data_IF_427848833548
#
_entry.id   IF_427848833548
#
_cell.length_a   1.000
_cell.length_b   1.000
_cell.length_c   1.000
_cell.angle_alpha   90.00
_cell.angle_beta   90.00
_cell.angle_gamma   90.00
#
_symmetry.space_group_name_H-M   'P 1'
#
loop_
_entity.id
_entity.type
_entity.pdbx_description
1 polymer ?
#
# COMPACT_ATOMS: atom_id res chain seq x y z
N UNK A 1 17.71 -3.32 -28.62
CA UNK A 1 18.89 -3.04 -27.48
C UNK A 1 18.06 -3.41 -26.03
N UNK A 2 18.75 -4.77 -25.21
CA UNK A 2 18.06 -5.59 -24.28
C UNK A 2 18.37 -4.70 -23.44
N UNK A 3 18.50 -3.79 -22.52
CA UNK A 3 19.13 -3.10 -21.40
C UNK A 3 19.03 -3.95 -20.64
N UNK A 4 20.37 -4.69 -20.20
CA UNK A 4 20.91 -5.50 -19.09
C UNK A 4 20.45 -5.03 -17.48
N UNK A 5 18.68 -5.14 -17.03
CA UNK A 5 18.67 -5.31 -15.60
C UNK A 5 19.68 -5.51 -14.79
N UNK A 6 21.01 -5.31 -15.10
CA UNK A 6 22.12 -5.69 -14.15
C UNK A 6 22.03 -4.71 -12.91
N UNK A 7 23.47 -4.39 -12.42
CA UNK A 7 24.22 -3.78 -11.30
C UNK A 7 23.07 -2.59 -11.03
N UNK A 8 22.65 -1.55 -11.38
CA UNK A 8 21.93 -0.19 -10.94
C UNK A 8 20.87 -1.16 -10.50
N UNK A 9 20.07 -1.99 -11.41
CA UNK A 9 18.78 -2.54 -10.52
C UNK A 9 19.01 -2.80 -9.30
N UNK A 10 19.75 -3.97 -9.33
CA UNK A 10 20.32 -4.29 -7.45
C UNK A 10 20.66 -3.82 -6.89
N UNK A 11 21.76 -2.78 -6.71
CA UNK A 11 22.17 -1.86 -6.21
C UNK A 11 21.13 -0.74 -5.50
N UNK A 12 20.11 0.13 -6.21
CA UNK A 12 19.24 0.76 -6.30
C UNK A 12 17.65 0.02 -5.84
N UNK A 13 17.85 -1.02 -5.68
CA UNK A 13 16.36 -1.57 -5.59
C UNK A 13 16.40 -2.33 -4.20
N UNK A 14 17.48 -2.31 -3.16
CA UNK A 14 17.86 -3.02 -2.42
C UNK A 14 17.53 -4.35 -2.16
N UNK A 15 17.65 -5.50 -3.27
CA UNK A 15 18.13 -6.61 -3.64
C UNK A 15 19.08 -7.33 -2.78
N UNK A 16 20.43 -6.57 -2.22
CA UNK A 16 21.01 -6.67 -1.70
C UNK A 16 20.60 -7.01 -0.13
N UNK A 17 19.77 -6.46 0.39
CA UNK A 17 19.13 -6.08 1.79
C UNK A 17 18.25 -7.38 1.90
N UNK A 18 17.64 -7.25 0.81
CA UNK A 18 16.32 -8.75 0.76
C UNK A 18 17.17 -10.01 0.68
N UNK A 19 18.29 -10.05 0.00
CA UNK A 19 19.00 -11.57 0.20
C UNK A 19 19.78 -11.54 1.86
N UNK A 20 20.31 -10.23 2.02
CA UNK A 20 20.59 -10.01 3.25
C UNK A 20 19.61 -10.88 4.60
N UNK A 21 18.36 -10.24 4.26
CA UNK A 21 17.47 -11.17 5.63
C UNK A 21 16.79 -11.99 5.34
N UNK A 22 17.16 -12.32 3.91
CA UNK A 22 16.96 -13.96 3.93
C UNK A 22 17.96 -14.94 4.71
N UNK A 23 18.88 -14.55 4.22
CA UNK A 23 20.34 -15.26 4.83
C UNK A 23 20.44 -15.09 6.17
N UNK A 24 19.91 -13.40 7.09
CA UNK A 24 20.63 -13.43 8.25
C UNK A 24 18.84 -13.70 9.40
N UNK A 25 18.08 -13.65 8.52
CA UNK A 25 16.75 -13.84 9.36
C UNK A 25 16.35 -12.63 10.20
N UNK A 26 17.02 -11.47 9.43
CA UNK A 26 17.10 -9.96 10.31
C UNK A 26 16.16 -8.96 8.95
N UNK A 27 15.54 -8.43 9.63
CA UNK A 27 15.52 -6.63 9.27
C UNK A 27 16.40 -5.90 9.50
N UNK A 28 16.30 -5.08 8.45
CA UNK A 28 17.63 -3.81 8.94
C UNK A 28 17.45 -3.23 9.96
N UNK A 29 15.92 -2.73 10.70
CA UNK A 29 16.02 -2.17 12.32
C UNK A 29 14.58 -2.78 12.37
N UNK A 30 14.32 -2.29 13.73
CA UNK A 30 12.90 -2.43 14.52
C UNK A 30 12.10 -2.60 13.53
N UNK A 31 10.57 -3.43 13.70
CA UNK A 31 9.38 -3.33 12.55
C UNK A 31 8.91 -2.00 13.02
N UNK A 32 9.36 -1.98 14.40
CA UNK A 32 8.57 -0.30 14.68
C UNK A 32 9.22 1.10 14.04
N UNK A 33 10.47 0.92 14.21
CA UNK A 33 11.12 1.68 13.51
C UNK A 33 11.12 2.35 12.38
N UNK A 34 10.60 1.25 11.49
CA UNK A 34 10.77 1.28 9.96
C UNK A 34 9.11 1.60 9.74
N UNK A 35 7.97 1.00 10.49
CA UNK A 35 6.52 1.68 10.49
C UNK A 35 6.75 3.14 10.88
N UNK A 36 7.40 3.31 11.41
CA UNK A 36 7.46 5.14 12.10
C UNK A 36 8.43 6.00 11.06
N UNK A 37 9.05 5.69 10.01
CA UNK A 37 9.55 6.28 8.95
C UNK A 37 8.43 6.11 7.98
N UNK A 38 7.46 5.86 7.86
CA UNK A 38 6.08 5.98 6.97
C UNK A 38 5.11 7.26 8.01
N UNK A 39 4.72 6.55 8.73
CA UNK A 39 3.45 7.03 9.65
C UNK A 39 4.05 7.70 10.57
N UNK A 40 5.03 8.42 11.28
CA UNK A 40 5.51 9.13 11.91
C UNK A 40 5.49 8.30 13.17
N UNK A 41 6.26 8.81 14.37
CA UNK A 41 6.28 8.34 16.16
C UNK A 41 5.65 9.14 16.81
N UNK A 42 6.39 9.49 17.87
CA UNK A 42 6.27 10.07 18.92
C UNK A 42 4.84 10.24 19.41
N UNK A 43 3.87 8.73 19.41
CA UNK A 43 3.17 8.06 20.02
C UNK A 43 1.70 8.64 19.11
N UNK A 44 1.84 9.22 18.24
CA UNK A 44 0.62 9.32 17.59
C UNK A 44 1.19 9.59 15.81
N UNK A 45 1.25 8.23 15.24
CA UNK A 45 1.11 7.38 13.98
C UNK A 45 -0.28 7.84 12.98
N UNK A 46 0.02 8.67 12.00
CA UNK A 46 -0.36 8.77 10.89
C UNK A 46 -1.47 7.74 10.33
N UNK A 47 -2.31 8.06 9.08
CA UNK A 47 -2.98 6.95 8.53
C UNK A 47 -2.53 6.19 7.26
N UNK A 48 -2.63 5.13 6.93
CA UNK A 48 -2.83 4.55 5.55
C UNK A 48 -4.33 4.71 5.03
N UNK A 49 -4.16 5.58 4.15
CA UNK A 49 -5.20 5.77 3.07
C UNK A 49 -5.40 4.52 2.09
N UNK A 50 -6.61 4.40 1.41
CA UNK A 50 -6.36 3.31 0.81
C UNK A 50 -7.75 3.32 -0.26
N UNK A 51 -7.61 4.11 -1.40
CA UNK A 51 -8.42 4.77 -2.50
C UNK A 51 -9.39 3.78 -3.15
N UNK A 52 -10.39 3.22 -3.77
CA UNK A 52 -10.62 2.44 -4.46
C UNK A 52 -10.82 0.98 -3.19
N UNK A 53 -11.17 1.21 -1.77
CA UNK A 53 -10.59 0.32 -0.98
C UNK A 53 -11.88 -1.39 -1.15
N UNK A 54 -13.06 -0.94 -1.33
CA UNK A 54 -14.23 -1.93 -2.08
C UNK A 54 -14.21 -2.99 -2.90
N UNK A 55 -12.96 -2.21 -4.03
CA UNK A 55 -12.48 -3.03 -5.34
C UNK A 55 -12.06 -4.08 -5.03
N UNK A 56 -11.83 -5.02 -5.76
CA UNK A 56 -11.04 -6.60 -5.66
C UNK A 56 -9.73 -6.40 -4.88
N UNK A 57 -9.01 -5.88 -5.42
CA UNK A 57 -7.67 -5.43 -4.99
C UNK A 57 -7.72 -4.73 -3.95
N UNK A 58 -8.40 -3.21 -4.03
CA UNK A 58 -8.32 -2.58 -2.88
C UNK A 58 -8.65 -2.84 -1.36
N UNK A 59 -10.00 -3.73 -1.22
CA UNK A 59 -10.61 -4.93 -0.48
C UNK A 59 -9.94 -5.93 0.20
N UNK A 60 -9.07 -6.50 -1.14
CA UNK A 60 -7.42 -7.59 -0.28
C UNK A 60 -6.96 -6.71 -0.10
N UNK A 61 -5.81 -5.36 -0.16
CA UNK A 61 -4.83 -5.10 0.51
C UNK A 61 -5.23 -4.00 1.99
N UNK A 62 -6.82 -3.62 1.98
CA UNK A 62 -7.02 -3.27 3.09
C UNK A 62 -7.13 -4.86 4.11
N UNK A 63 -7.45 -5.26 3.75
CA UNK A 63 -7.39 -6.45 4.52
C UNK A 63 -6.27 -6.67 5.07
N UNK A 64 -5.35 -7.30 3.97
CA UNK A 64 -3.53 -7.55 4.52
C UNK A 64 -2.99 -6.56 5.15
N UNK A 65 -3.50 -5.40 4.80
CA UNK A 65 -2.84 -4.32 5.63
C UNK A 65 -3.02 -3.73 6.76
N UNK A 66 -4.44 -3.23 6.65
CA UNK A 66 -5.15 -3.48 8.15
C UNK A 66 -4.89 -4.74 9.15
N UNK A 67 -4.86 -5.49 9.00
CA UNK A 67 -4.44 -6.97 9.46
C UNK A 67 -2.95 -6.50 10.28
N UNK A 68 -1.95 -6.08 9.35
CA UNK A 68 -0.68 -6.14 9.90
C UNK A 68 -0.53 -4.57 10.55
N UNK A 69 -0.85 -4.05 10.43
CA UNK A 69 -0.78 -2.48 10.60
C UNK A 69 -1.43 -1.87 11.95
N UNK A 70 -2.68 -2.85 12.25
CA UNK A 70 -2.85 -2.95 13.39
C UNK A 70 -2.37 -3.36 14.85
N UNK A 71 -1.28 -4.31 14.87
CA UNK A 71 -0.16 -4.36 15.74
C UNK A 71 0.56 -3.27 16.07
N UNK A 72 0.77 -2.49 15.24
CA UNK A 72 1.49 -1.15 15.42
C UNK A 72 0.54 0.19 16.17
N UNK A 73 -0.65 -0.04 15.92
CA UNK A 73 -1.50 1.05 15.94
C UNK A 73 -1.93 1.90 15.26
N UNK A 74 -1.82 2.19 13.58
CA UNK A 74 -1.67 2.63 12.37
C UNK A 74 -3.32 2.37 12.27
N UNK A 75 -4.33 3.67 11.91
CA UNK A 75 -5.45 3.20 11.77
C UNK A 75 -5.40 3.22 9.89
N UNK A 76 -6.23 2.66 9.23
CA UNK A 76 -6.53 2.30 8.01
C UNK A 76 -7.82 3.16 7.58
N UNK A 77 -7.81 4.05 6.75
CA UNK A 77 -8.99 4.64 6.12
C UNK A 77 -9.13 3.57 4.64
N UNK A 78 -9.94 3.30 4.94
CA UNK A 78 -10.98 2.54 3.66
C UNK A 78 -11.69 3.70 3.18
N UNK A 79 -11.32 4.31 1.72
CA UNK A 79 -11.95 5.80 1.17
C UNK A 79 -12.38 4.86 -0.28
N UNK A 80 -13.57 4.68 -0.63
CA UNK A 80 -14.05 4.79 -2.13
C UNK A 80 -15.34 5.49 -2.29
N UNK A 81 -16.29 5.10 -3.02
CA UNK A 81 -17.41 5.75 -4.12
C UNK A 81 -18.52 5.99 -2.99
N UNK A 82 -19.57 6.62 -2.98
CA UNK A 82 -20.60 6.57 -2.45
C UNK A 82 -21.44 5.40 -2.93
N UNK A 83 -22.09 4.38 -2.61
CA UNK A 83 -22.97 3.49 -2.84
C UNK A 83 -21.53 1.89 -3.22
N UNK A 84 -20.50 2.27 -3.50
CA UNK A 84 -19.55 1.14 -3.85
C UNK A 84 -20.03 -0.57 -2.95
N UNK A 85 -20.23 -1.43 -3.50
CA UNK A 85 -20.34 -2.60 -2.86
C UNK A 85 -19.66 -2.92 -2.03
N UNK A 86 -20.00 -3.25 -0.70
CA UNK A 86 -19.13 -3.83 0.44
C UNK A 86 -17.85 -4.81 0.54
N UNK A 87 -16.72 -4.36 -0.19
CA UNK A 87 -15.80 -5.72 -0.61
C UNK A 87 -15.31 -6.02 0.91
N UNK A 88 -14.95 -5.17 1.20
CA UNK A 88 -14.03 -4.92 2.79
C UNK A 88 -15.29 -5.99 3.30
N UNK A 89 -16.69 -5.89 3.46
CA UNK A 89 -17.10 -6.76 4.56
C UNK A 89 -17.03 -8.22 3.84
N UNK A 90 -17.39 -8.54 2.73
CA UNK A 90 -17.08 -9.69 2.18
C UNK A 90 -16.10 -10.49 2.60
N UNK A 91 -15.22 -9.87 2.68
CA UNK A 91 -13.43 -10.62 3.03
C UNK A 91 -13.80 -11.04 4.91
N UNK A 92 -14.31 -10.29 5.98
CA UNK A 92 -14.94 -10.57 7.36
C UNK A 92 -14.57 -11.80 7.43
N UNK A 93 -15.83 -12.98 6.92
CA UNK A 93 -15.57 -14.76 7.40
C UNK A 93 -14.12 -15.39 7.24
N UNK A 94 -13.69 -15.26 6.36
CA UNK A 94 -11.77 -15.23 5.90
C UNK A 94 -11.08 -14.40 7.47
N UNK A 95 -11.10 -13.36 7.59
CA UNK A 95 -10.46 -12.80 8.57
C UNK A 95 -10.81 -13.47 10.19
N UNK A 96 -12.05 -13.95 10.46
CA UNK A 96 -12.36 -14.70 11.38
C UNK A 96 -11.55 -15.91 10.99
N UNK A 97 -11.67 -16.68 10.17
CA UNK A 97 -10.84 -18.15 10.15
C UNK A 97 -9.70 -17.83 10.50
N UNK A 98 -8.88 -16.79 9.78
CA UNK A 98 -7.46 -16.54 10.23
C UNK A 98 -7.17 -16.32 11.17
N UNK A 99 -8.15 -15.42 12.21
CA UNK A 99 -7.20 -14.75 13.74
C UNK A 99 -8.48 -15.04 14.84
N UNK A 100 -9.53 -15.91 14.26
CA UNK A 100 -10.64 -16.03 15.25
C UNK A 100 -11.42 -14.48 15.49
N UNK A 101 -12.59 -14.24 16.00
CA UNK A 101 -13.94 -13.44 15.97
C UNK A 101 -13.56 -12.08 16.97
N UNK A 102 -12.52 -12.30 18.29
CA UNK A 102 -12.48 -11.13 18.75
C UNK A 102 -11.18 -10.51 17.98
N UNK A 103 -10.20 -11.23 17.58
CA UNK A 103 -8.86 -10.41 16.78
C UNK A 103 -9.81 -10.16 15.00
N UNK A 104 -10.80 -10.46 14.59
CA UNK A 104 -11.22 -10.34 13.68
C UNK A 104 -11.88 -8.92 13.61
N UNK A 105 -12.61 -8.59 14.71
CA UNK A 105 -13.85 -7.71 15.29
C UNK A 105 -12.70 -6.22 15.40
N UNK A 106 -11.52 -6.87 15.89
CA UNK A 106 -10.47 -5.71 16.72
C UNK A 106 -9.72 -4.84 15.17
N UNK A 107 -9.40 -6.02 14.37
CA UNK A 107 -8.64 -5.36 13.50
C UNK A 107 -10.10 -4.41 12.13
N UNK A 108 -10.91 -4.96 12.35
CA UNK A 108 -12.14 -4.68 11.30
C UNK A 108 -12.57 -2.87 11.98
N UNK A 109 -12.54 -3.28 13.27
CA UNK A 109 -12.71 -1.64 14.24
C UNK A 109 -11.41 -0.83 14.20
N UNK A 110 -10.21 -1.14 13.19
CA UNK A 110 -8.95 -0.66 13.08
C UNK A 110 -9.47 0.02 11.59
N UNK A 111 -10.33 -0.29 10.80
CA UNK A 111 -10.18 0.21 9.45
C UNK A 111 -11.82 1.07 9.46
N UNK A 112 -11.17 2.36 9.22
CA UNK A 112 -12.49 3.36 9.53
C UNK A 112 -13.02 3.72 7.93
N UNK A 113 -14.03 3.83 7.57
CA UNK A 113 -14.61 4.05 6.53
C UNK A 113 -14.96 4.99 6.07
N UNK A 114 -14.66 5.74 4.84
CA UNK A 114 -14.88 7.00 4.37
C UNK A 114 -16.07 6.98 2.93
N UNK A 115 -16.57 8.26 2.60
CA UNK A 115 -17.09 8.09 1.01
C UNK A 115 -16.24 9.18 0.88
N UNK A 116 -15.75 9.18 -0.62
CA UNK A 116 -15.57 10.59 -1.59
C UNK A 116 -15.88 10.27 -2.92
N UNK A 117 -16.59 11.62 -2.89
CA UNK A 117 -17.27 11.51 -4.63
C UNK A 117 -16.04 11.64 -5.93
N UNK A 118 -14.51 11.34 -5.78
CA UNK A 118 -13.82 11.80 -6.85
C UNK A 118 -13.56 13.72 -6.64
N UNK A 119 -14.07 14.36 -5.61
CA UNK A 119 -13.70 15.69 -6.07
C UNK A 119 -13.02 16.58 -4.91
N UNK A 120 -13.73 15.55 -3.44
CA UNK A 120 -12.94 16.92 -2.54
C UNK A 120 -12.89 15.59 -1.69
N UNK A 121 -12.13 15.44 -0.89
CA UNK A 121 -11.74 14.53 0.40
C UNK A 121 -12.65 14.95 1.49
N UNK A 122 -12.94 14.17 2.05
CA UNK A 122 -13.83 14.86 3.48
C UNK A 122 -13.17 15.31 4.73
N UNK A 123 -13.59 16.16 5.43
CA UNK A 123 -13.05 17.03 6.37
C UNK A 123 -12.72 15.93 7.37
N UNK A 124 -13.13 14.81 7.29
CA UNK A 124 -12.90 13.87 8.74
C UNK A 124 -11.46 13.13 8.39
N UNK A 125 -10.86 13.35 7.00
CA UNK A 125 -9.94 12.58 6.73
C UNK A 125 -8.39 13.32 7.50
N UNK A 126 -8.61 14.64 7.35
CA UNK A 126 -7.34 15.46 7.71
C UNK A 126 -7.32 15.00 9.18
N UNK A 127 -8.49 14.79 10.12
CA UNK A 127 -7.97 14.25 12.01
C UNK A 127 -7.47 13.00 12.02
N UNK A 128 -7.32 12.00 10.49
CA UNK A 128 -6.92 10.81 10.42
C UNK A 128 -5.15 10.83 10.18
N UNK A 129 -4.66 12.74 9.97
CA UNK A 129 -2.95 12.52 9.37
C UNK A 129 -2.71 11.49 8.17
N UNK A 130 -3.31 11.84 7.08
CA UNK A 130 -3.26 10.84 6.24
C UNK A 130 -1.43 11.17 5.80
N UNK A 131 -0.81 9.92 5.60
CA UNK A 131 0.61 9.88 5.39
C UNK A 131 0.79 9.08 4.66
N UNK A 132 0.14 7.98 4.10
CA UNK A 132 0.72 7.23 2.43
C UNK A 132 -1.05 6.84 2.26
N UNK A 133 -0.81 7.01 1.05
CA UNK A 133 -1.96 6.66 0.09
C UNK A 133 -1.73 5.43 -0.81
N UNK A 134 -2.31 4.47 -0.77
CA UNK A 134 -2.22 3.17 -2.01
C UNK A 134 -3.53 3.24 -2.51
N UNK A 135 -3.35 3.77 -3.48
CA UNK A 135 -4.47 4.15 -4.40
C UNK A 135 -4.91 2.76 -5.68
N UNK A 136 -6.06 2.19 -5.75
CA UNK A 136 -6.38 1.04 -6.36
C UNK A 136 -7.76 1.37 -7.41
N UNK A 137 -8.24 2.38 -7.85
CA UNK A 137 -8.72 3.13 -7.92
C UNK A 137 -9.03 2.80 -10.07
N UNK A 138 -10.28 2.60 -10.46
CA UNK A 138 -9.98 1.99 -11.72
C UNK A 138 -8.87 2.68 -12.84
N UNK A 139 -8.02 2.07 -14.01
CA UNK A 139 -6.98 2.17 -14.98
C UNK A 139 -7.57 2.74 -15.82
N UNK A 140 -7.74 4.41 -15.09
CA UNK A 140 -7.99 5.47 -16.22
C UNK A 140 -7.06 6.69 -15.91
N UNK A 141 -5.82 6.85 -16.42
CA UNK A 141 -4.89 7.71 -16.33
C UNK A 141 -5.23 9.00 -15.69
N UNK A 142 -5.77 9.76 -16.39
CA UNK A 142 -6.40 11.09 -15.83
C UNK A 142 -7.23 11.30 -14.57
N UNK A 143 -7.80 10.04 -14.48
CA UNK A 143 -8.44 10.27 -13.11
C UNK A 143 -7.71 10.01 -12.10
N UNK A 144 -6.91 9.15 -12.39
CA UNK A 144 -5.77 8.39 -11.35
C UNK A 144 -4.79 9.91 -11.04
N UNK A 145 -4.19 10.36 -11.86
CA UNK A 145 -3.67 11.99 -11.93
C UNK A 145 -4.39 13.01 -11.17
N UNK A 146 -6.06 13.25 -11.48
CA UNK A 146 -6.43 13.96 -10.98
C UNK A 146 -6.84 13.27 -9.25
N UNK A 147 -6.73 12.68 -8.85
CA UNK A 147 -6.89 11.69 -7.90
C UNK A 147 -5.58 11.90 -6.66
N UNK A 148 -4.39 12.25 -7.46
CA UNK A 148 -3.14 12.35 -6.71
C UNK A 148 -3.07 13.68 -6.48
N UNK A 149 -3.25 14.90 -7.36
CA UNK A 149 -3.20 15.52 -7.59
C UNK A 149 -4.25 16.46 -6.08
N UNK A 150 -5.26 16.05 -5.82
CA UNK A 150 -6.23 16.55 -5.06
C UNK A 150 -5.60 15.84 -3.37
N UNK A 151 -5.28 14.71 -3.45
CA UNK A 151 -4.08 14.31 -2.28
C UNK A 151 -2.78 15.15 -1.58
N UNK A 152 -2.16 15.58 -2.96
CA UNK A 152 -0.83 16.20 -2.69
C UNK A 152 -1.29 17.76 -2.39
N UNK A 153 -2.01 18.25 -2.99
CA UNK A 153 -2.89 19.81 -2.52
C UNK A 153 -3.55 19.34 -0.90
N UNK A 154 -4.28 18.57 -0.36
CA UNK A 154 -4.18 18.45 0.78
C UNK A 154 -3.45 18.01 1.88
N UNK A 155 -2.47 17.15 1.49
CA UNK A 155 -1.44 16.48 2.41
C UNK A 155 -0.07 16.79 1.62
N UNK A 156 0.61 17.94 1.76
CA UNK A 156 1.74 17.83 0.95
C UNK A 156 3.21 16.99 0.81
N UNK A 157 3.23 16.28 2.63
CA UNK A 157 3.87 15.28 2.27
C UNK A 157 3.73 13.92 1.98
N UNK A 158 2.40 13.74 1.66
CA UNK A 158 1.96 12.14 1.49
C UNK A 158 2.69 11.43 0.82
N UNK A 159 3.10 9.97 0.58
CA UNK A 159 3.33 9.14 0.09
C UNK A 159 2.70 8.45 -0.73
N UNK A 160 2.50 8.68 -2.17
CA UNK A 160 1.63 8.05 -3.06
C UNK A 160 2.11 6.67 -3.73
N UNK A 161 1.30 5.41 -3.69
CA UNK A 161 1.99 4.36 -4.26
C UNK A 161 0.72 4.22 -5.03
N UNK A 162 0.93 3.67 -6.60
CA UNK A 162 -0.53 3.20 -7.06
C UNK A 162 -0.45 1.66 -7.45
N UNK A 163 -1.31 0.79 -7.14
CA UNK A 163 -1.21 -0.44 -7.49
C UNK A 163 -1.20 -0.68 -8.94
N UNK A 164 -1.61 0.18 -9.73
CA UNK A 164 -1.85 -0.19 -11.30
C UNK A 164 -0.75 -1.39 -11.90
N UNK A 165 -1.57 -2.29 -12.50
CA UNK A 165 -1.00 -3.01 -13.54
C UNK A 165 -0.34 -2.34 -15.31
N UNK A 166 -1.01 -1.53 -15.28
CA UNK A 166 -1.23 -0.77 -16.93
C UNK A 166 -0.35 0.23 -16.95
N UNK A 167 -0.19 1.25 -16.04
CA UNK A 167 1.26 2.63 -16.20
C UNK A 167 1.91 2.33 -15.78
N UNK A 168 3.04 2.75 -16.63
CA UNK A 168 4.19 3.29 -16.16
C UNK A 168 4.51 3.87 -14.85
N UNK A 169 5.45 4.39 -13.85
CA UNK A 169 5.66 5.23 -12.72
C UNK A 169 5.43 6.43 -13.32
N UNK A 170 6.51 6.85 -13.77
CA UNK A 170 6.89 7.74 -14.80
C UNK A 170 5.70 8.50 -15.19
N UNK A 171 5.10 7.77 -16.13
CA UNK A 171 3.29 8.44 -16.49
C UNK A 171 2.66 8.49 -15.53
N UNK A 172 2.33 8.21 -14.23
CA UNK A 172 1.52 8.11 -13.21
C UNK A 172 2.11 9.89 -12.88
N UNK A 173 3.43 9.52 -12.79
CA UNK A 173 4.01 10.43 -11.93
C UNK A 173 4.28 10.11 -9.99
N UNK A 174 3.91 9.09 -9.55
CA UNK A 174 4.09 8.36 -8.73
C UNK A 174 4.82 7.18 -8.77
N UNK A 175 5.24 6.54 -7.38
CA UNK A 175 5.57 4.94 -7.40
C UNK A 175 4.55 4.09 -7.65
N UNK A 176 5.04 2.94 -8.10
CA UNK A 176 4.48 1.75 -8.17
C UNK A 176 4.25 0.76 -6.91
N UNK A 177 3.48 0.15 -6.15
CA UNK A 177 3.55 -0.82 -5.05
C UNK A 177 2.73 -1.95 -6.10
N UNK A 178 2.75 -2.56 -6.89
CA UNK A 178 1.42 -4.09 -7.43
C UNK A 178 1.89 -5.15 -6.71
N UNK A 179 0.80 -5.33 -5.77
CA UNK A 179 0.62 -6.95 -5.60
C UNK A 179 0.53 -7.90 -6.08
N UNK A 180 1.42 -8.86 -5.87
CA UNK A 180 0.49 -10.09 -6.78
C UNK A 180 -0.48 -10.73 -6.70
N UNK A 181 -1.25 -11.38 -7.15
CA UNK A 181 -2.52 -12.92 -7.10
C UNK A 181 -2.22 -13.59 -6.55
N UNK A 182 -3.24 -13.83 -5.55
CA UNK A 182 -4.47 -13.42 -5.30
C UNK A 182 -4.17 -12.31 -4.32
N UNK A 183 -4.67 -11.12 -4.34
CA UNK A 183 -4.22 -10.13 -3.49
C UNK A 183 -4.54 -9.95 -2.17
N UNK A 184 -5.16 -10.95 -1.45
CA UNK A 184 -5.47 -10.62 0.01
C UNK A 184 -4.19 -12.06 0.71
N UNK A 185 -3.53 -12.76 -0.19
CA UNK A 185 -3.10 -13.70 0.63
C UNK A 185 -1.12 -13.71 0.33
N UNK A 186 -1.02 -13.23 -1.06
CA UNK A 186 0.02 -13.07 -1.67
C UNK A 186 0.96 -12.41 -0.76
N UNK A 187 2.33 -12.30 -0.27
CA UNK A 187 2.92 -11.41 0.46
C UNK A 187 3.77 -10.88 -0.72
N UNK A 188 3.87 -11.29 -1.90
CA UNK A 188 4.87 -10.88 -2.91
C UNK A 188 4.48 -9.40 -3.69
N UNK A 189 5.59 -7.92 -3.83
CA UNK A 189 4.49 -7.10 -4.04
C UNK A 189 5.29 -6.38 -5.27
N UNK A 190 5.32 -6.52 -6.44
CA UNK A 190 6.58 -5.57 -7.74
C UNK A 190 6.39 -4.13 -6.94
N UNK A 191 7.65 -3.56 -6.78
CA UNK A 191 7.77 -2.03 -6.81
C UNK A 191 8.37 -1.57 -7.75
N UNK A 192 8.17 -0.08 -8.24
CA UNK A 192 8.89 0.57 -9.06
C UNK A 192 8.87 1.81 -8.21
N UNK A 193 10.17 2.00 -7.78
CA UNK A 193 10.77 2.99 -6.69
C UNK A 193 12.14 3.41 -7.20
N UNK A 194 13.04 4.84 -7.56
CA UNK A 194 13.88 5.01 -7.71
C UNK A 194 15.17 5.11 -7.24
N UNK A 195 15.05 4.20 -6.01
CA UNK A 195 15.99 3.68 -4.57
C UNK A 195 15.02 2.86 -3.35
N UNK A 196 15.46 2.37 -2.94
CA UNK A 196 15.05 2.10 -1.80
C UNK A 196 14.23 2.74 -0.66
N UNK A 197 12.83 3.13 -0.72
CA UNK A 197 12.01 3.93 0.03
C UNK A 197 11.61 3.43 1.13
N UNK A 198 10.94 3.97 1.93
CA UNK A 198 10.20 4.00 3.23
C UNK A 198 9.30 2.92 2.92
N UNK A 199 8.88 3.07 1.89
CA UNK A 199 7.65 2.06 1.43
C UNK A 199 7.97 0.65 1.64
N UNK A 200 9.39 0.32 0.99
CA UNK A 200 9.95 -0.75 0.95
C UNK A 200 10.25 -1.63 2.12
N UNK A 201 10.71 -0.53 2.76
CA UNK A 201 11.29 -0.91 4.28
C UNK A 201 10.18 -1.25 5.48
N UNK A 202 8.92 -0.38 4.83
CA UNK A 202 7.77 -0.55 5.49
C UNK A 202 7.24 -2.17 5.03
N UNK A 203 6.73 -2.48 3.76
CA UNK A 203 6.42 -3.71 3.43
C UNK A 203 7.24 -5.04 3.82
N UNK A 204 8.82 -4.58 4.09
CA UNK A 204 9.78 -5.86 4.73
C UNK A 204 9.18 -5.83 6.49
N UNK A 205 8.90 -4.23 6.97
CA UNK A 205 8.57 -4.46 8.15
C UNK A 205 7.00 -5.36 8.56
N UNK A 206 6.27 -5.68 7.50
CA UNK A 206 4.83 -5.56 7.88
C UNK A 206 5.01 -7.35 7.08
N UNK A 207 6.00 -7.94 7.39
CA UNK A 207 6.12 -9.52 6.40
C UNK A 207 5.59 -9.34 5.18
N UNK A 208 5.37 -8.67 3.95
CA UNK A 208 5.79 -8.43 2.93
C UNK A 208 6.94 -8.60 1.74
N UNK A 209 6.95 -9.50 0.66
CA UNK A 209 8.02 -9.26 0.36
C UNK A 209 8.30 -8.18 -1.05
N UNK A 210 8.89 -7.21 -0.92
CA UNK A 210 8.98 -6.54 -2.07
C UNK A 210 10.30 -6.73 -3.19
N UNK A 211 9.80 -6.75 -4.04
CA UNK A 211 10.10 -7.46 -5.19
C UNK A 211 10.74 -6.08 -6.40
N UNK A 212 11.98 -5.82 -6.75
CA UNK A 212 11.86 -4.90 -7.56
C UNK A 212 11.96 -5.30 -8.75
N UNK A 213 11.20 -4.20 -9.82
CA UNK A 213 11.01 -4.50 -10.83
C UNK A 213 10.63 -3.17 -12.02
N UNK A 214 11.31 -3.34 -13.47
CA UNK A 214 11.79 -2.17 -13.92
C UNK A 214 10.35 -1.41 -14.22
N UNK A 215 10.40 -0.53 -14.55
CA UNK A 215 8.85 0.60 -15.13
C UNK A 215 8.79 0.20 -16.57
N UNK A 216 7.60 -0.76 -16.12
CA UNK A 216 6.95 -1.23 -17.31
C UNK A 216 4.98 -0.98 -17.70
N UNK A 217 4.74 -1.41 -18.51
CA UNK A 217 3.17 -1.18 -19.34
C UNK A 217 2.84 -2.44 -18.03
N UNK A 218 3.51 -3.38 -17.84
CA UNK A 218 2.86 -4.54 -17.10
C UNK A 218 3.37 -5.44 -16.35
N UNK A 219 3.02 -5.88 -14.99
CA UNK A 219 4.12 -6.54 -14.16
C UNK A 219 4.14 -8.17 -14.29
N UNK A 220 4.94 -8.39 -14.34
CA UNK A 220 5.35 -9.98 -14.37
C UNK A 220 4.70 -10.89 -13.95
N UNK A 221 4.04 -10.31 -12.47
CA UNK A 221 3.62 -11.52 -11.64
C UNK A 221 2.21 -11.76 -11.88
N UNK A 222 1.58 -10.52 -12.78
CA UNK A 222 -0.24 -10.26 -13.22
C UNK A 222 -0.14 -11.25 -14.79
N UNK A 223 0.51 -11.43 -15.31
CA UNK A 223 -0.04 -12.23 -16.43
C UNK A 223 0.41 -13.49 -16.45
#
# INVERSE_FOLDING_TARGET
>A
MTRTLREPTLATLGLGTVLDIFRSGRLPADPADLVDEVFGGDGQRGSLVISGANGIVGAGKTMQLGSRLHAFGVPVVALDLPGAPDGIGARYPGLVTSFGREQADAIMGGIVRMSYDGKSLPDELRQMRPRFLLEAIPEILDVKKAHYQVFREAFPDIVIRSVTSGFPSAELGVGVAHPAFPHEINKIWEVVEPEPSAVTRLLWALGLVPVPVSDHWSFVLDV
#
